data_IF_214302927415
#
_entry.id   IF_214302927415
#
_cell.length_a   1.000
_cell.length_b   1.000
_cell.length_c   1.000
_cell.angle_alpha   90.00
_cell.angle_beta   90.00
_cell.angle_gamma   90.00
#
_symmetry.space_group_name_H-M   'P 1'
#
loop_
_entity.id
_entity.type
_entity.pdbx_description
1 polymer ?
#
# COMPACT_ATOMS: atom_id res chain seq x y z
N UNK A 1 -88.07 6.85 -77.15
CA UNK A 1 -87.22 7.17 -75.54
C UNK A 1 -85.37 7.84 -76.45
N UNK A 2 -85.03 8.88 -76.21
CA UNK A 2 -84.61 9.78 -76.30
C UNK A 2 -83.25 9.99 -76.70
N UNK A 3 -82.83 10.85 -77.70
CA UNK A 3 -81.67 11.36 -78.63
C UNK A 3 -81.95 12.73 -77.99
N UNK A 4 -80.42 13.02 -77.41
CA UNK A 4 -79.98 14.52 -77.40
C UNK A 4 -79.36 15.48 -78.23
N UNK A 5 -80.05 16.47 -78.37
CA UNK A 5 -79.15 17.34 -78.95
C UNK A 5 -79.69 18.84 -78.36
N UNK A 6 -78.99 19.94 -78.18
CA UNK A 6 -77.67 20.63 -78.74
C UNK A 6 -77.38 21.65 -77.60
N UNK A 7 -76.47 22.25 -77.02
CA UNK A 7 -75.38 23.49 -77.50
C UNK A 7 -75.62 24.73 -76.95
N UNK A 8 -75.09 25.64 -76.35
CA UNK A 8 -74.80 26.81 -76.12
C UNK A 8 -75.28 27.68 -75.43
N UNK A 9 -74.13 28.43 -75.04
CA UNK A 9 -74.32 29.90 -73.86
C UNK A 9 -74.65 30.33 -72.54
N UNK A 10 -73.84 30.20 -71.78
CA UNK A 10 -73.00 31.20 -71.62
C UNK A 10 -73.69 32.37 -70.19
N UNK A 11 -73.12 32.77 -69.00
CA UNK A 11 -73.15 33.92 -68.57
C UNK A 11 -72.95 33.64 -66.81
N UNK A 12 -71.62 34.39 -66.50
CA UNK A 12 -71.51 35.32 -65.44
C UNK A 12 -72.22 34.72 -63.64
N UNK A 13 -72.00 33.99 -62.88
CA UNK A 13 -71.31 34.87 -61.41
C UNK A 13 -70.46 33.96 -60.73
N UNK A 14 -68.92 34.53 -60.12
CA UNK A 14 -69.07 34.16 -58.38
C UNK A 14 -68.64 32.63 -58.17
N UNK A 15 -67.20 32.41 -58.78
CA UNK A 15 -66.34 31.87 -57.86
C UNK A 15 -65.31 32.57 -57.14
N UNK A 16 -66.05 32.67 -55.83
CA UNK A 16 -64.99 33.07 -54.23
C UNK A 16 -63.46 31.97 -54.74
N UNK A 17 -62.41 32.47 -55.53
CA UNK A 17 -61.07 31.91 -54.90
C UNK A 17 -60.59 32.31 -53.74
N UNK A 18 -60.82 31.73 -52.77
CA UNK A 18 -60.17 31.37 -51.69
C UNK A 18 -58.76 31.26 -51.81
N UNK A 19 -57.63 31.54 -52.18
CA UNK A 19 -56.18 31.52 -52.13
C UNK A 19 -55.80 31.33 -50.35
N UNK A 20 -56.17 30.05 -50.20
CA UNK A 20 -55.45 29.58 -49.19
C UNK A 20 -53.90 30.13 -48.30
N UNK A 21 -53.73 30.43 -47.71
CA UNK A 21 -52.15 31.34 -46.97
C UNK A 21 -52.17 29.97 -46.13
N UNK A 22 -51.43 28.62 -47.00
CA UNK A 22 -51.17 27.08 -46.41
C UNK A 22 -49.48 27.22 -46.03
N UNK A 23 -48.96 27.67 -46.79
CA UNK A 23 -47.29 27.52 -46.93
C UNK A 23 -46.64 28.82 -46.13
N UNK A 24 -47.57 30.06 -45.23
CA UNK A 24 -47.07 31.27 -44.26
C UNK A 24 -46.78 30.55 -42.74
N UNK A 25 -48.51 29.43 -42.45
CA UNK A 25 -47.88 28.95 -41.34
C UNK A 25 -47.30 27.50 -41.12
N UNK A 26 -47.18 27.18 -42.03
CA UNK A 26 -45.84 26.18 -41.89
C UNK A 26 -44.66 26.41 -41.17
N UNK A 27 -44.47 27.30 -41.87
CA UNK A 27 -42.62 28.29 -42.16
C UNK A 27 -43.03 28.31 -40.94
N UNK A 28 -43.49 29.21 -40.14
CA UNK A 28 -43.79 29.76 -38.98
C UNK A 28 -43.89 28.65 -37.71
N UNK A 29 -44.00 27.43 -37.87
CA UNK A 29 -44.17 26.38 -37.02
C UNK A 29 -42.74 25.61 -37.34
N UNK A 30 -42.36 25.20 -38.27
CA UNK A 30 -41.12 25.06 -38.55
C UNK A 30 -40.24 25.77 -37.89
N UNK A 31 -39.78 27.31 -38.03
CA UNK A 31 -39.04 28.26 -37.24
C UNK A 31 -39.21 27.97 -35.74
N UNK A 32 -40.64 27.98 -35.31
CA UNK A 32 -40.76 27.62 -33.91
C UNK A 32 -40.41 26.20 -33.31
N UNK A 33 -40.49 25.28 -33.95
CA UNK A 33 -39.86 23.89 -33.91
C UNK A 33 -38.33 24.43 -33.72
N UNK A 34 -37.63 24.74 -34.81
CA UNK A 34 -35.98 24.59 -34.80
C UNK A 34 -35.83 25.74 -33.75
N UNK A 35 -36.38 26.51 -33.18
CA UNK A 35 -36.31 27.55 -31.73
C UNK A 35 -36.35 26.57 -30.77
N UNK A 36 -37.21 26.02 -30.51
CA UNK A 36 -37.48 25.05 -29.46
C UNK A 36 -36.74 24.24 -29.40
N UNK A 37 -35.85 23.32 -30.49
CA UNK A 37 -34.91 22.37 -30.74
C UNK A 37 -33.36 23.20 -30.32
N UNK A 38 -33.30 24.35 -30.60
CA UNK A 38 -32.26 25.23 -30.68
C UNK A 38 -31.47 25.71 -28.96
N UNK A 39 -33.32 25.48 -28.40
CA UNK A 39 -33.34 25.46 -26.78
C UNK A 39 -33.12 24.39 -26.11
N UNK A 40 -33.55 23.36 -26.30
CA UNK A 40 -33.49 22.10 -26.10
C UNK A 40 -31.66 21.82 -25.93
N UNK A 41 -30.78 21.98 -27.17
CA UNK A 41 -29.79 22.08 -27.65
C UNK A 41 -29.35 22.94 -26.67
N UNK A 42 -29.44 24.00 -26.25
CA UNK A 42 -28.38 24.89 -25.73
C UNK A 42 -28.80 24.18 -23.92
N UNK A 43 -29.65 24.01 -23.55
CA UNK A 43 -30.61 23.64 -22.47
C UNK A 43 -29.12 22.26 -22.10
N UNK A 44 -29.59 21.01 -22.91
CA UNK A 44 -28.80 20.19 -22.85
C UNK A 44 -27.32 20.10 -22.58
N UNK A 45 -26.63 21.31 -23.68
CA UNK A 45 -25.13 21.53 -23.76
C UNK A 45 -24.91 22.20 -22.20
N UNK A 46 -25.36 23.28 -21.54
CA UNK A 46 -25.03 23.70 -20.47
C UNK A 46 -25.51 22.33 -18.86
N UNK A 47 -26.33 21.63 -19.54
CA UNK A 47 -26.57 20.55 -18.80
C UNK A 47 -25.46 19.46 -19.05
N UNK A 48 -24.52 19.46 -19.23
CA UNK A 48 -23.37 18.47 -19.75
C UNK A 48 -21.99 19.10 -19.25
N UNK A 49 -22.16 20.67 -19.23
CA UNK A 49 -21.39 21.46 -18.79
C UNK A 49 -20.95 21.32 -17.27
N UNK A 50 -21.85 21.46 -16.72
CA UNK A 50 -22.66 21.34 -15.45
C UNK A 50 -22.21 19.92 -14.42
N UNK A 51 -22.56 19.34 -15.21
CA UNK A 51 -22.54 17.74 -14.94
C UNK A 51 -20.88 17.72 -15.41
N UNK A 52 -19.87 17.59 -16.15
CA UNK A 52 -18.74 17.75 -16.09
C UNK A 52 -18.12 18.51 -14.85
N UNK A 53 -18.47 19.88 -14.64
CA UNK A 53 -17.96 20.69 -13.26
C UNK A 53 -18.18 19.51 -12.24
N UNK A 54 -19.54 19.36 -12.12
CA UNK A 54 -19.64 18.62 -10.44
C UNK A 54 -18.50 17.05 -10.96
N UNK A 55 -18.36 16.89 -11.80
CA UNK A 55 -17.44 14.89 -11.96
C UNK A 55 -16.00 15.92 -11.57
N UNK A 56 -15.68 16.78 -12.05
CA UNK A 56 -14.43 17.25 -11.73
C UNK A 56 -14.12 17.46 -10.07
N UNK A 57 -15.00 18.01 -9.75
CA UNK A 57 -15.02 18.31 -8.42
C UNK A 57 -15.06 17.41 -7.54
N UNK A 58 -15.84 16.15 -8.12
CA UNK A 58 -16.05 15.11 -7.16
C UNK A 58 -14.63 13.89 -7.31
N UNK A 59 -14.16 14.23 -8.61
CA UNK A 59 -12.46 13.53 -8.94
C UNK A 59 -11.59 14.52 -7.91
N UNK A 60 -11.90 15.38 -8.29
CA UNK A 60 -10.32 15.88 -6.75
C UNK A 60 -10.94 16.19 -5.57
N UNK A 61 -12.02 15.92 -5.17
CA UNK A 61 -12.58 15.35 -3.80
C UNK A 61 -12.26 13.49 -3.53
N UNK A 62 -12.31 12.65 -4.49
CA UNK A 62 -11.36 11.34 -4.35
C UNK A 62 -10.42 11.65 -4.33
N UNK A 63 -9.52 12.27 -4.83
CA UNK A 63 -7.97 12.26 -4.86
C UNK A 63 -7.49 12.98 -3.15
N UNK A 64 -8.20 13.58 -2.97
CA UNK A 64 -8.25 14.33 -1.40
C UNK A 64 -8.36 13.29 -0.47
N UNK A 65 -9.59 12.83 -0.56
CA UNK A 65 -9.56 11.30 0.38
C UNK A 65 -8.74 10.19 0.58
N UNK A 66 -8.65 9.63 -0.99
CA UNK A 66 -7.65 8.66 -1.40
C UNK A 66 -6.09 8.82 -0.56
N UNK A 67 -5.70 10.65 -0.89
CA UNK A 67 -4.10 10.70 -0.09
C UNK A 67 -4.38 10.83 1.18
N UNK A 68 -6.03 11.04 1.93
CA UNK A 68 -5.46 10.79 3.35
C UNK A 68 -5.38 9.70 3.93
N UNK A 69 -6.02 8.63 3.00
CA UNK A 69 -6.41 7.33 3.29
C UNK A 69 -4.82 7.19 3.29
N UNK A 70 -4.38 7.43 2.06
CA UNK A 70 -2.68 6.72 2.32
C UNK A 70 -1.64 7.43 3.53
N UNK A 71 -2.28 8.58 3.90
CA UNK A 71 -1.05 8.94 5.05
C UNK A 71 -1.71 8.05 6.03
N UNK A 72 -3.16 7.81 6.30
CA UNK A 72 -3.52 7.11 7.16
C UNK A 72 -3.02 5.62 7.41
N UNK A 73 -3.09 5.15 6.35
CA UNK A 73 -2.60 3.47 6.02
C UNK A 73 -1.26 3.39 6.26
N UNK A 74 -0.24 4.62 6.10
CA UNK A 74 1.27 4.46 6.40
C UNK A 74 1.30 4.34 7.70
N UNK A 75 1.22 5.43 8.45
CA UNK A 75 0.41 5.59 9.62
C UNK A 75 0.66 3.83 10.70
N UNK A 76 -0.80 3.35 10.17
CA UNK A 76 -1.15 1.89 10.56
C UNK A 76 -0.15 0.68 10.03
N UNK A 77 0.55 1.29 9.27
CA UNK A 77 1.47 0.01 8.55
C UNK A 77 3.22 0.16 9.46
N UNK A 78 2.99 1.37 10.00
CA UNK A 78 4.28 1.88 9.97
C UNK A 78 4.50 1.57 11.84
N UNK A 79 3.16 1.94 12.50
CA UNK A 79 3.11 0.85 14.07
C UNK A 79 2.81 0.01 14.19
N UNK A 80 2.07 -1.17 13.01
CA UNK A 80 2.49 -2.18 12.88
C UNK A 80 3.86 -3.23 12.73
N UNK A 81 4.47 -2.56 11.95
CA UNK A 81 5.52 -2.92 11.95
C UNK A 81 6.43 -2.26 13.00
N UNK A 82 6.74 -1.79 13.98
CA UNK A 82 7.35 -1.36 15.04
C UNK A 82 6.72 -1.87 16.42
N UNK A 83 5.42 -2.54 15.95
CA UNK A 83 4.59 -3.36 17.19
C UNK A 83 5.61 -5.00 17.13
N UNK A 84 5.46 -5.49 15.97
CA UNK A 84 6.22 -6.81 15.33
C UNK A 84 7.69 -6.53 15.88
N UNK A 85 8.43 -5.50 15.46
CA UNK A 85 9.66 -5.40 16.31
C UNK A 85 9.95 -5.82 17.59
N UNK A 86 9.05 -5.02 18.39
CA UNK A 86 8.70 -4.85 19.69
C UNK A 86 8.57 -5.92 20.62
N UNK A 87 7.73 -6.98 19.64
CA UNK A 87 7.09 -8.71 20.74
C UNK A 87 8.28 -9.30 19.97
N UNK A 88 9.31 -9.27 18.50
CA UNK A 88 10.17 -10.30 18.68
C UNK A 88 11.54 -9.63 20.01
N UNK A 89 11.22 -8.16 19.92
CA UNK A 89 12.42 -7.97 20.98
C UNK A 89 12.16 -8.44 22.55
N UNK A 90 10.57 -8.57 22.48
CA UNK A 90 10.18 -9.15 24.32
C UNK A 90 10.31 -10.38 24.18
N UNK A 91 10.46 -11.49 23.14
CA UNK A 91 10.90 -12.47 22.92
C UNK A 91 12.29 -13.19 23.55
N UNK A 92 12.80 -12.31 22.47
CA UNK A 92 14.71 -12.03 23.03
C UNK A 92 15.21 -11.79 24.04
N UNK A 93 14.55 -10.95 25.32
CA UNK A 93 14.64 -10.84 26.37
C UNK A 93 14.06 -11.74 27.15
N UNK A 94 12.96 -12.28 27.23
CA UNK A 94 12.26 -13.33 27.46
C UNK A 94 13.81 -14.61 28.11
N UNK A 95 13.65 -15.03 26.45
CA UNK A 95 14.37 -15.96 26.34
C UNK A 95 16.06 -15.74 26.67
N UNK A 96 16.75 -14.60 26.75
CA UNK A 96 17.94 -14.10 27.76
C UNK A 96 17.60 -14.26 29.29
N UNK A 97 16.28 -13.96 29.79
CA UNK A 97 16.13 -14.08 31.14
C UNK A 97 16.03 -15.64 31.63
N UNK A 98 15.26 -15.86 30.96
CA UNK A 98 15.27 -17.83 31.39
C UNK A 98 16.98 -18.16 31.27
N UNK A 99 17.68 -18.26 30.43
CA UNK A 99 19.32 -18.49 30.25
C UNK A 99 19.92 -17.80 31.65
N UNK A 100 19.57 -16.77 31.80
CA UNK A 100 20.56 -15.95 32.59
C UNK A 100 20.01 -16.52 34.43
N UNK A 101 18.25 -16.80 34.62
CA UNK A 101 18.14 -17.57 36.08
C UNK A 101 18.30 -18.84 35.95
N UNK A 102 18.67 -19.59 34.58
CA UNK A 102 19.14 -21.01 35.21
C UNK A 102 20.88 -21.26 35.03
N UNK A 103 21.37 -20.17 34.30
CA UNK A 103 23.01 -19.92 34.70
C UNK A 103 22.58 -19.28 36.30
N UNK A 104 22.12 -18.44 37.47
CA UNK A 104 21.88 -18.24 38.46
C UNK A 104 21.58 -19.20 39.71
N UNK A 105 20.52 -19.98 39.46
CA UNK A 105 20.21 -21.30 40.20
C UNK A 105 21.77 -22.44 40.05
N UNK A 106 22.34 -22.49 39.02
CA UNK A 106 23.43 -23.44 38.81
C UNK A 106 24.88 -22.68 39.91
N UNK A 107 25.09 -21.70 39.58
CA UNK A 107 25.82 -20.40 40.65
C UNK A 107 25.42 -20.39 41.83
N UNK A 108 24.23 -20.37 42.05
CA UNK A 108 23.60 -20.44 43.69
C UNK A 108 24.04 -21.63 44.36
N UNK A 109 23.63 -23.04 43.74
CA UNK A 109 23.65 -24.41 44.33
C UNK A 109 25.08 -25.27 44.56
N UNK A 110 26.08 -23.91 43.53
CA UNK A 110 27.36 -24.22 43.74
C UNK A 110 27.74 -23.84 44.75
N UNK A 111 27.30 -22.23 44.88
CA UNK A 111 28.17 -21.82 45.90
C UNK A 111 27.33 -22.47 47.78
N UNK A 112 26.80 -22.70 47.50
CA UNK A 112 25.67 -23.14 48.54
C UNK A 112 26.69 -24.28 49.10
N UNK A 113 26.64 -25.10 48.04
CA UNK A 113 27.51 -26.47 48.33
C UNK A 113 28.78 -26.05 49.07
N UNK A 114 29.37 -24.96 48.42
CA UNK A 114 30.61 -24.96 48.95
C UNK A 114 30.82 -24.12 50.40
N UNK A 115 29.86 -24.01 50.51
CA UNK A 115 29.41 -22.43 51.87
C UNK A 115 28.74 -24.13 53.01
N UNK A 116 27.97 -25.06 52.45
CA UNK A 116 27.97 -26.09 53.46
C UNK A 116 29.00 -26.73 53.53
N UNK A 117 29.60 -27.59 52.49
CA UNK A 117 31.12 -28.08 53.12
C UNK A 117 31.82 -27.37 54.24
N UNK A 118 31.93 -25.86 54.17
CA UNK A 118 32.92 -25.23 55.30
C UNK A 118 32.58 -25.20 55.93
N UNK A 119 31.15 -25.23 56.35
CA UNK A 119 30.05 -25.25 57.63
C UNK A 119 30.61 -26.16 58.41
N UNK A 120 30.31 -27.62 57.78
CA UNK A 120 30.42 -28.91 58.11
C UNK A 120 31.96 -29.06 58.69
N UNK A 121 32.80 -28.39 57.87
CA UNK A 121 34.04 -28.65 58.56
C UNK A 121 34.35 -28.01 59.62
N UNK A 122 33.48 -27.46 60.37
CA UNK A 122 33.50 -26.50 61.37
C UNK A 122 33.85 -25.25 61.58
N UNK A 123 34.09 -24.60 60.14
CA UNK A 123 35.00 -23.33 60.34
C UNK A 123 36.16 -22.63 60.47
N UNK A 124 36.74 -23.26 61.94
CA UNK A 124 37.28 -23.04 62.76
C UNK A 124 38.91 -23.62 62.27
N UNK A 125 38.87 -24.74 61.33
CA UNK A 125 39.93 -25.65 61.07
C UNK A 125 41.38 -25.36 60.72
N UNK A 126 41.32 -23.71 60.17
CA UNK A 126 42.13 -23.15 59.47
C UNK A 126 43.30 -22.70 60.76
N UNK A 127 42.69 -22.02 61.68
CA UNK A 127 43.48 -21.88 62.97
C UNK A 127 44.08 -22.61 63.73
N UNK A 128 43.25 -23.62 64.16
CA UNK A 128 43.83 -24.84 64.39
C UNK A 128 44.69 -25.89 64.09
N UNK A 129 44.89 -25.84 62.48
CA UNK A 129 45.67 -26.77 61.89
C UNK A 129 46.97 -25.72 61.51
N UNK A 130 47.18 -24.84 61.88
CA UNK A 130 48.10 -23.74 61.48
C UNK A 130 49.00 -23.64 63.23
N UNK A 131 48.45 -24.24 63.98
CA UNK A 131 48.87 -24.70 65.53
C UNK A 131 49.49 -25.97 65.68
N UNK A 132 49.00 -26.99 64.53
CA UNK A 132 49.00 -28.31 64.52
C UNK A 132 50.81 -28.63 63.67
N UNK A 133 51.60 -28.19 64.72
CA UNK A 133 53.51 -27.78 63.56
C UNK A 133 53.52 -29.58 62.80
N UNK A 134 53.17 -30.27 62.54
CA UNK A 134 53.52 -31.53 61.97
C UNK A 134 54.64 -31.53 60.78
N UNK A 135 54.59 -30.40 60.00
CA UNK A 135 55.14 -30.22 58.46
C UNK A 135 55.17 -28.99 57.67
N UNK A 136 56.15 -28.05 58.12
CA UNK A 136 56.44 -27.31 57.56
C UNK A 136 56.34 -26.99 55.98
N UNK A 137 56.42 -28.18 54.96
CA UNK A 137 57.00 -28.21 53.41
C UNK A 137 55.11 -28.34 53.16
N UNK A 138 54.23 -29.10 54.16
CA UNK A 138 53.15 -29.23 54.14
C UNK A 138 52.17 -28.10 53.86
N UNK A 139 52.39 -27.15 55.37
CA UNK A 139 51.95 -26.24 55.51
C UNK A 139 51.80 -25.11 54.11
N UNK A 140 52.86 -24.87 53.94
CA UNK A 140 53.00 -24.05 52.82
C UNK A 140 52.16 -24.07 51.19
N UNK A 141 52.04 -25.78 51.23
CA UNK A 141 51.28 -25.94 49.67
C UNK A 141 49.94 -26.06 50.55
N UNK A 142 49.38 -26.44 51.71
CA UNK A 142 48.10 -26.13 51.76
C UNK A 142 47.79 -24.88 52.01
N UNK A 143 48.83 -23.62 52.52
CA UNK A 143 48.27 -22.34 52.30
C UNK A 143 47.87 -22.01 50.78
N UNK A 144 48.80 -22.36 50.19
CA UNK A 144 49.00 -22.26 48.58
C UNK A 144 47.34 -22.46 48.01
N UNK A 145 47.13 -23.69 48.89
CA UNK A 145 45.67 -24.08 47.90
C UNK A 145 44.30 -23.59 48.68
N UNK A 146 45.07 -23.08 49.62
CA UNK A 146 43.55 -21.99 50.39
C UNK A 146 43.53 -20.71 49.54
N UNK A 147 44.53 -20.05 48.75
CA UNK A 147 44.41 -19.19 48.35
C UNK A 147 43.81 -18.76 46.87
N UNK A 148 44.29 -20.04 46.62
CA UNK A 148 43.60 -20.28 45.04
C UNK A 148 42.24 -20.99 45.11
N UNK A 149 41.44 -21.25 46.32
CA UNK A 149 40.05 -21.92 46.61
C UNK A 149 39.48 -20.87 46.65
N UNK A 150 39.91 -19.94 47.69
CA UNK A 150 39.47 -18.40 47.87
C UNK A 150 39.78 -17.50 46.54
N UNK A 151 40.22 -17.38 46.37
CA UNK A 151 40.14 -16.69 45.04
C UNK A 151 38.92 -17.63 43.99
N UNK A 152 38.77 -18.72 43.59
CA UNK A 152 38.15 -19.32 42.88
C UNK A 152 36.66 -19.01 43.58
N UNK A 153 36.45 -18.90 44.75
CA UNK A 153 35.19 -18.28 45.54
C UNK A 153 34.72 -17.36 45.29
N UNK A 154 35.89 -15.87 45.44
CA UNK A 154 35.62 -14.65 44.83
C UNK A 154 34.86 -14.60 43.94
N UNK A 155 35.74 -15.16 43.06
CA UNK A 155 35.26 -14.95 41.44
C UNK A 155 33.84 -15.90 41.04
N UNK A 156 33.70 -16.93 41.81
CA UNK A 156 32.13 -16.84 41.05
C UNK A 156 30.93 -16.02 42.36
N UNK A 157 31.10 -15.27 43.05
CA UNK A 157 30.43 -14.87 43.69
C UNK A 157 30.44 -13.62 42.85
N UNK A 158 31.53 -12.65 42.51
CA UNK A 158 31.05 -12.06 41.65
C UNK A 158 30.55 -12.00 40.10
N UNK A 159 30.76 -13.39 39.70
CA UNK A 159 29.96 -13.81 38.40
C UNK A 159 28.68 -14.01 38.89
N UNK A 160 28.01 -14.45 40.06
CA UNK A 160 26.96 -14.46 40.32
C UNK A 160 26.14 -12.94 40.94
N UNK A 161 27.13 -11.91 41.55
CA UNK A 161 26.69 -10.55 41.17
C UNK A 161 26.09 -10.14 39.61
N UNK A 162 27.28 -10.55 38.84
CA UNK A 162 27.31 -9.81 37.34
C UNK A 162 25.70 -10.71 36.69
N UNK A 163 25.68 -11.92 36.93
CA UNK A 163 24.49 -12.52 36.65
C UNK A 163 23.10 -11.65 37.07
N UNK A 164 22.97 -11.49 38.50
CA UNK A 164 21.90 -10.81 39.04
C UNK A 164 21.61 -9.13 38.76
N UNK A 165 23.03 -8.47 38.40
CA UNK A 165 22.86 -7.64 37.43
C UNK A 165 22.19 -7.14 36.24
N UNK A 166 22.83 -7.81 35.48
CA UNK A 166 21.63 -8.31 33.95
C UNK A 166 20.85 -8.53 34.11
N UNK A 167 20.39 -9.87 35.30
CA UNK A 167 18.41 -9.99 35.16
C UNK A 167 18.13 -8.95 35.69
N UNK A 168 18.29 -7.81 36.22
CA UNK A 168 17.49 -6.74 36.85
C UNK A 168 17.71 -5.71 35.61
N UNK A 169 19.08 -5.56 34.57
CA UNK A 169 18.62 -4.92 33.55
C UNK A 169 17.69 -5.25 32.39
N UNK A 170 17.08 -6.50 32.50
CA UNK A 170 16.74 -7.05 31.32
C UNK A 170 15.13 -7.02 31.79
N UNK A 171 15.08 -7.27 33.56
CA UNK A 171 13.71 -7.18 34.01
C UNK A 171 13.10 -5.65 33.70
N UNK A 172 14.47 -4.02 33.92
CA UNK A 172 13.84 -3.17 33.26
C UNK A 172 13.67 -2.84 32.14
N UNK A 173 14.24 -3.64 31.33
CA UNK A 173 13.99 -3.12 29.95
C UNK A 173 12.96 -3.51 29.21
N UNK A 174 12.69 -4.82 29.99
CA UNK A 174 11.17 -5.98 29.31
C UNK A 174 9.76 -5.07 29.95
N UNK A 175 9.84 -4.07 31.16
CA UNK A 175 8.84 -3.27 32.00
C UNK A 175 8.59 -2.09 31.10
N UNK A 176 9.63 -1.20 30.44
CA UNK A 176 9.37 -0.27 29.19
C UNK A 176 9.61 -1.01 27.94
N UNK A 177 9.98 -1.82 27.75
CA UNK A 177 8.93 -2.63 26.53
C UNK A 177 7.53 -2.72 26.23
N UNK A 178 7.22 -3.07 27.67
CA UNK A 178 5.76 -4.04 27.48
C UNK A 178 4.94 -2.10 28.11
N UNK A 179 4.76 -1.56 28.53
CA UNK A 179 4.53 0.01 28.51
C UNK A 179 4.75 0.51 27.24
N UNK A 180 5.53 0.74 26.27
CA UNK A 180 5.85 0.90 24.77
C UNK A 180 5.18 0.23 24.19
N UNK A 181 4.87 -0.93 24.42
CA UNK A 181 4.07 -2.05 23.63
C UNK A 181 2.30 -1.55 23.77
N UNK A 182 1.99 -1.28 25.08
CA UNK A 182 0.63 -1.10 25.48
C UNK A 182 0.08 0.38 24.83
N UNK A 183 1.09 1.47 24.46
CA UNK A 183 1.04 2.60 24.18
C UNK A 183 0.78 2.46 22.60
N UNK A 184 1.54 1.55 21.82
CA UNK A 184 1.63 1.95 20.49
C UNK A 184 0.24 0.81 19.81
N UNK A 185 -0.16 -0.07 21.01
CA UNK A 185 -1.93 -0.72 20.81
C UNK A 185 -2.97 0.44 20.57
N UNK A 186 -2.46 1.32 21.61
CA UNK A 186 -3.72 2.50 21.66
C UNK A 186 -3.56 3.22 20.73
N UNK A 187 -2.33 3.66 20.09
CA UNK A 187 -2.06 4.32 18.98
C UNK A 187 -2.63 3.41 17.43
N UNK A 188 -2.47 2.88 17.65
CA UNK A 188 -2.64 1.72 16.26
C UNK A 188 -4.39 1.68 16.22
N UNK A 189 -5.13 1.65 17.40
CA UNK A 189 -6.20 1.40 17.60
C UNK A 189 -7.09 2.56 16.92
N UNK A 190 -6.62 3.52 17.11
CA UNK A 190 -6.95 5.22 16.74
C UNK A 190 -6.99 5.63 15.31
N UNK A 191 -5.61 4.67 14.92
CA UNK A 191 -5.39 5.33 13.94
C UNK A 191 -5.74 4.22 12.87
N UNK A 192 -6.23 3.22 13.19
CA UNK A 192 -7.09 1.91 12.67
C UNK A 192 -8.54 3.00 12.34
N UNK A 193 -8.95 3.07 13.23
CA UNK A 193 -10.87 3.77 13.49
C UNK A 193 -10.19 4.95 12.56
N UNK A 194 -9.23 5.93 12.68
CA UNK A 194 -9.57 7.00 11.67
C UNK A 194 -9.28 6.58 10.30
N UNK A 195 -8.35 5.75 10.03
CA UNK A 195 -8.67 5.23 8.61
C UNK A 195 -10.27 5.16 7.87
N UNK A 196 -10.63 4.02 9.17
CA UNK A 196 -12.17 3.26 8.52
C UNK A 196 -13.07 4.95 7.66
N UNK A 197 -12.54 5.51 8.90
CA UNK A 197 -13.43 6.80 8.27
C UNK A 197 -13.55 7.53 7.11
N UNK A 198 -12.10 7.63 6.80
CA UNK A 198 -11.18 7.99 5.51
C UNK A 198 -11.89 7.52 4.81
N UNK A 199 -11.93 6.36 5.01
CA UNK A 199 -12.48 5.50 3.84
C UNK A 199 -14.31 5.15 3.98
N UNK A 200 -14.49 5.32 4.54
CA UNK A 200 -16.55 5.70 5.00
C UNK A 200 -16.61 7.19 4.00
N UNK A 201 -16.11 8.07 4.55
CA UNK A 201 -16.09 9.41 3.42
C UNK A 201 -15.80 9.06 1.84
N UNK A 202 -14.46 8.59 1.55
CA UNK A 202 -14.22 8.05 -0.15
C UNK A 202 -15.82 6.97 -0.54
N UNK A 203 -15.82 6.21 0.17
CA UNK A 203 -17.22 5.50 -0.11
C UNK A 203 -18.61 6.48 -0.74
N UNK A 204 -18.68 7.23 0.28
CA UNK A 204 -19.48 8.21 -0.10
C UNK A 204 -19.32 9.02 -1.66
N UNK A 205 -18.26 9.67 -1.25
CA UNK A 205 -17.96 10.13 -2.76
C UNK A 205 -18.02 9.37 -4.16
N UNK A 206 -17.69 8.11 -4.10
CA UNK A 206 -17.64 7.08 -5.62
C UNK A 206 -19.16 6.89 -5.53
N UNK A 207 -19.77 6.83 -4.36
CA UNK A 207 -21.24 6.91 -4.89
C UNK A 207 -22.23 7.90 -5.44
N UNK A 208 -21.40 8.94 -5.26
CA UNK A 208 -22.04 10.19 -6.09
C UNK A 208 -21.44 10.28 -7.30
N UNK A 209 -19.72 10.10 -7.37
CA UNK A 209 -19.07 10.02 -8.73
C UNK A 209 -20.17 8.72 -9.85
N UNK A 210 -20.25 7.66 -9.78
CA UNK A 210 -21.31 6.55 -9.56
C UNK A 210 -22.40 6.93 -10.27
N UNK A 211 -23.17 7.88 -9.72
CA UNK A 211 -24.35 8.02 -10.51
C UNK A 211 -24.26 9.40 -11.33
N UNK A 212 -23.23 9.76 -11.58
CA UNK A 212 -22.78 11.01 -12.52
C UNK A 212 -22.27 10.20 -13.32
N UNK A 213 -21.81 8.83 -13.29
CA UNK A 213 -21.62 7.96 -14.75
C UNK A 213 -22.84 7.22 -15.23
N UNK A 214 -23.93 7.38 -15.26
CA UNK A 214 -25.01 6.90 -15.34
C UNK A 214 -25.37 6.02 -17.40
N UNK A 215 -24.16 6.89 -17.90
CA UNK A 215 -23.94 6.23 -19.30
C UNK A 215 -22.67 5.54 -19.56
N UNK A 216 -23.25 4.74 -20.77
CA UNK A 216 -21.56 3.84 -21.57
C UNK A 216 -21.02 4.83 -22.24
N UNK A 217 -21.15 5.88 -22.71
CA UNK A 217 -20.79 6.62 -23.29
C UNK A 217 -20.01 8.02 -22.30
N UNK A 218 -20.29 8.18 -21.14
CA UNK A 218 -19.64 9.02 -20.45
C UNK A 218 -18.42 8.29 -19.70
N UNK A 219 -18.67 6.86 -19.03
CA UNK A 219 -17.64 6.03 -19.09
C UNK A 219 -16.46 5.32 -19.78
N UNK A 220 -17.04 5.90 -21.14
CA UNK A 220 -15.69 5.76 -22.19
C UNK A 220 -14.68 7.16 -22.45
N UNK A 221 -15.45 8.12 -22.24
CA UNK A 221 -14.62 9.38 -22.41
C UNK A 221 -14.22 9.62 -21.22
N UNK A 222 -14.62 8.90 -19.55
CA UNK A 222 -13.81 8.24 -18.39
C UNK A 222 -12.24 8.01 -18.32
N UNK A 223 -12.59 6.83 -19.19
CA UNK A 223 -11.67 5.94 -19.76
C UNK A 223 -10.43 6.77 -20.62
N UNK A 224 -10.88 7.44 -21.68
CA UNK A 224 -9.84 8.02 -22.59
C UNK A 224 -9.30 9.41 -21.54
N UNK A 225 -9.46 10.04 -20.78
CA UNK A 225 -9.36 10.51 -19.92
C UNK A 225 -8.01 10.27 -18.89
N UNK A 226 -8.51 9.34 -18.76
CA UNK A 226 -7.21 8.57 -17.74
C UNK A 226 -6.09 7.89 -18.67
N UNK A 227 -6.62 6.90 -19.53
CA UNK A 227 -5.65 6.88 -20.44
C UNK A 227 -4.32 7.84 -21.21
N UNK A 228 -4.92 9.29 -21.36
CA UNK A 228 -4.35 10.32 -21.51
C UNK A 228 -3.65 10.76 -20.44
N UNK A 229 -3.93 10.53 -19.21
CA UNK A 229 -3.48 11.12 -17.75
C UNK A 229 -2.15 10.09 -17.78
N UNK A 230 -2.29 8.40 -17.90
CA UNK A 230 -1.52 7.79 -17.91
C UNK A 230 -0.34 7.74 -18.71
N UNK A 231 -0.50 8.33 -20.14
CA UNK A 231 0.35 8.25 -20.90
C UNK A 231 1.21 9.37 -21.11
N UNK A 232 0.86 10.69 -20.20
CA UNK A 232 1.52 11.86 -19.56
C UNK A 232 2.72 11.57 -18.73
N UNK A 233 2.20 10.94 -17.56
CA UNK A 233 3.25 9.96 -16.83
C UNK A 233 4.14 9.44 -17.47
N UNK A 234 3.63 8.57 -17.82
CA UNK A 234 4.81 7.79 -19.00
C UNK A 234 6.00 8.63 -19.63
N UNK A 235 5.01 9.56 -20.51
CA UNK A 235 6.43 10.60 -21.53
C UNK A 235 7.37 11.08 -20.06
N UNK A 236 6.76 11.86 -19.21
CA UNK A 236 7.94 12.57 -17.90
C UNK A 236 8.42 11.74 -17.71
N UNK A 237 7.93 10.13 -17.00
CA UNK A 237 8.98 8.89 -16.37
C UNK A 237 10.20 8.74 -17.72
N UNK A 238 9.94 8.63 -18.83
CA UNK A 238 11.01 8.61 -19.75
C UNK A 238 11.53 9.47 -19.76
N UNK A 239 11.58 10.40 -19.69
CA UNK A 239 12.57 12.20 -19.57
C UNK A 239 13.18 11.83 -18.18
N UNK A 240 12.29 11.22 -16.94
CA UNK A 240 13.33 11.25 -15.67
C UNK A 240 14.15 10.53 -15.83
N UNK A 241 13.97 9.08 -16.82
CA UNK A 241 15.09 8.27 -17.16
C UNK A 241 16.18 8.62 -17.43
N UNK A 242 16.87 9.68 -18.04
CA UNK A 242 17.86 9.91 -18.63
C UNK A 242 18.92 10.31 -17.46
N UNK A 243 18.28 10.27 -15.94
CA UNK A 243 19.45 10.97 -14.83
C UNK A 243 19.42 9.73 -14.20
N UNK A 244 18.77 8.54 -14.22
CA UNK A 244 18.84 7.33 -13.36
C UNK A 244 19.81 6.47 -13.48
N UNK A 245 20.62 6.22 -12.53
CA UNK A 245 21.64 5.47 -12.48
C UNK A 245 21.94 4.05 -13.57
N UNK A 246 22.67 3.77 -14.17
CA UNK A 246 22.78 2.73 -14.90
C UNK A 246 22.64 1.16 -14.34
N UNK A 247 21.30 0.53 -14.78
CA UNK A 247 21.12 -0.60 -13.93
C UNK A 247 20.79 -1.96 -15.67
N UNK A 248 20.59 -2.82 -14.97
CA UNK A 248 21.04 -3.75 -15.63
C UNK A 248 19.68 -4.34 -16.69
N UNK A 249 18.47 -3.68 -16.68
CA UNK A 249 17.13 -3.95 -16.85
C UNK A 249 16.48 -5.19 -16.79
N UNK A 250 15.61 -5.86 -17.21
CA UNK A 250 14.55 -7.21 -16.95
C UNK A 250 15.04 -8.00 -17.91
N UNK A 251 15.85 -7.98 -19.02
CA UNK A 251 15.97 -9.33 -19.72
C UNK A 251 16.43 -10.36 -19.32
N UNK A 252 17.65 -10.34 -18.43
CA UNK A 252 18.23 -11.38 -18.16
C UNK A 252 17.03 -12.20 -16.71
N UNK A 253 16.26 -11.85 -16.63
CA UNK A 253 15.04 -11.88 -15.64
C UNK A 253 13.73 -12.17 -16.18
N UNK A 254 13.51 -12.66 -17.02
CA UNK A 254 12.59 -13.07 -17.79
C UNK A 254 12.52 -14.56 -16.87
N UNK A 255 10.87 -14.94 -16.29
CA UNK A 255 10.38 -15.96 -15.91
C UNK A 255 11.56 -16.16 -14.59
N UNK A 256 11.84 -15.61 -13.92
CA UNK A 256 12.30 -15.77 -12.70
C UNK A 256 11.97 -14.52 -11.72
N UNK A 257 11.04 -13.24 -12.28
CA UNK A 257 10.65 -12.66 -10.79
C UNK A 257 9.39 -13.00 -10.59
N UNK A 258 9.59 -12.49 -9.17
CA UNK A 258 8.48 -12.89 -8.57
C UNK A 258 6.92 -12.07 -8.71
N UNK A 259 5.65 -12.77 -8.42
CA UNK A 259 4.61 -11.48 -8.72
C UNK A 259 4.40 -10.51 -7.18
N UNK A 260 4.31 -8.93 -7.56
CA UNK A 260 4.59 -7.71 -6.68
C UNK A 260 3.55 -7.77 -5.44
N UNK A 261 2.84 -8.94 -5.68
CA UNK A 261 1.76 -9.26 -4.56
C UNK A 261 1.41 -10.31 -4.33
N UNK A 262 1.35 -11.40 -3.53
CA UNK A 262 0.55 -12.51 -3.66
C UNK A 262 -1.28 -12.09 -3.82
N UNK A 263 -1.69 -13.13 -5.05
CA UNK A 263 -3.10 -12.27 -5.41
C UNK A 263 -3.64 -13.32 -6.69
N UNK A 264 -4.75 -13.32 -6.62
CA UNK A 264 -5.57 -14.05 -8.15
C UNK A 264 -5.77 -12.88 -9.22
N UNK A 265 -5.02 -13.09 -10.60
CA UNK A 265 -5.36 -12.37 -11.51
C UNK A 265 -6.75 -12.46 -11.93
N UNK A 266 -7.37 -11.13 -11.57
CA UNK A 266 -8.84 -10.89 -11.85
C UNK A 266 -8.84 -10.09 -13.65
N UNK A 267 -7.42 -9.56 -14.12
CA UNK A 267 -7.47 -9.69 -15.88
C UNK A 267 -6.23 -9.58 -15.65
N UNK A 268 -6.02 -9.72 -17.23
CA UNK A 268 -4.71 -10.25 -17.97
C UNK A 268 -4.80 -9.16 -18.80
N UNK A 269 -3.10 -9.32 -19.22
CA UNK A 269 -2.36 -8.45 -20.23
C UNK A 269 -3.59 -8.57 -21.70
N UNK A 270 -4.11 -7.24 -22.13
CA UNK A 270 -4.63 -7.62 -23.76
C UNK A 270 -5.75 -8.60 -23.84
N UNK A 271 -6.76 -8.65 -22.50
CA UNK A 271 -7.75 -8.84 -22.59
C UNK A 271 -8.88 -7.91 -22.79
N UNK A 272 -10.12 -7.70 -23.04
CA UNK A 272 -11.14 -6.52 -23.25
C UNK A 272 -11.09 -6.09 -21.57
N UNK A 273 -11.19 -4.87 -21.54
CA UNK A 273 -11.66 -3.50 -20.49
C UNK A 273 -12.65 -2.96 -20.70
N UNK A 274 -13.29 -2.74 -21.42
CA UNK A 274 -14.30 -1.58 -21.67
C UNK A 274 -14.42 -1.37 -23.74
N UNK A 275 -15.70 -1.59 -24.83
CA UNK A 275 -15.49 -1.39 -25.55
C UNK A 275 -14.16 -1.65 -26.60
N UNK A 276 -13.13 -0.90 -27.58
CA UNK A 276 -12.48 -1.40 -28.02
C UNK A 276 -11.06 -1.20 -27.52
N UNK A 277 -10.89 -1.28 -25.90
CA UNK A 277 -9.82 -1.19 -24.98
C UNK A 277 -9.71 -2.19 -24.36
N UNK A 278 -8.46 -2.25 -24.55
CA UNK A 278 -7.83 -3.35 -23.70
C UNK A 278 -6.72 -3.15 -22.36
N UNK A 279 -6.86 -4.52 -21.58
CA UNK A 279 -6.26 -3.80 -20.31
C UNK A 279 -4.41 -3.90 -21.05
N UNK A 280 -3.51 -3.26 -20.94
CA UNK A 280 -2.27 -2.87 -20.83
C UNK A 280 -1.12 -2.95 -19.41
N UNK A 281 -1.65 -3.85 -18.52
CA UNK A 281 -1.22 -4.79 -17.23
C UNK A 281 -2.13 -5.80 -16.98
N UNK A 282 -2.06 -6.43 -16.00
CA UNK A 282 -2.61 -7.23 -15.07
C UNK A 282 -3.41 -6.21 -13.77
N UNK A 283 -4.82 -7.01 -13.67
CA UNK A 283 -4.90 -6.88 -12.15
C UNK A 283 -4.96 -7.84 -11.00
N UNK A 284 -4.08 -7.98 -10.22
CA UNK A 284 -4.40 -8.85 -9.10
C UNK A 284 -5.00 -8.99 -7.87
N UNK A 285 -6.13 -9.35 -7.85
CA UNK A 285 -6.70 -8.79 -6.82
C UNK A 285 -6.00 -9.72 -5.58
N UNK A 286 -5.88 -9.16 -4.33
CA UNK A 286 -5.05 -9.11 -3.19
C UNK A 286 -6.24 -8.59 -2.15
N UNK A 287 -5.92 -8.87 -0.77
CA UNK A 287 -6.42 -8.30 0.30
C UNK A 287 -5.75 -6.76 0.59
N UNK A 288 -6.75 -5.48 0.95
CA UNK A 288 -6.21 -4.56 0.97
C UNK A 288 -5.44 -4.13 2.17
N UNK A 289 -3.84 -3.54 1.98
CA UNK A 289 -3.57 -2.95 2.98
C UNK A 289 -2.00 -4.35 3.53
N UNK A 290 -2.35 -5.40 2.00
CA UNK A 290 -0.83 -6.12 1.72
C UNK A 290 0.16 -5.75 1.23
N UNK A 291 1.24 -6.33 1.47
CA UNK A 291 2.50 -5.79 0.67
C UNK A 291 2.53 -5.61 -0.81
N UNK A 292 3.02 -4.85 -1.23
CA UNK A 292 3.27 -4.99 -2.89
C UNK A 292 4.95 -4.32 -2.91
N UNK A 293 5.63 -5.45 -3.37
CA UNK A 293 6.74 -5.77 -3.62
C UNK A 293 7.69 -5.06 -5.14
N UNK A 294 8.92 -4.38 -4.93
CA UNK A 294 9.53 -4.26 -6.15
C UNK A 294 9.75 -6.01 -6.74
N UNK A 295 9.46 -5.65 -8.44
CA UNK A 295 9.78 -7.12 -8.78
C UNK A 295 11.10 -7.27 -8.92
N UNK A 296 11.77 -6.07 -9.11
CA UNK A 296 13.42 -5.73 -9.61
C UNK A 296 13.88 -4.68 -8.78
N UNK A 297 15.37 -4.93 -8.58
CA UNK A 297 16.05 -3.38 -8.30
C UNK A 297 15.64 -2.50 -9.32
N UNK A 298 15.92 -0.91 -8.63
CA UNK A 298 15.14 0.15 -9.39
C UNK A 298 15.52 1.55 -8.65
N UNK A 299 14.83 2.13 -9.51
CA UNK A 299 14.61 3.82 -8.79
C UNK A 299 13.38 4.06 -8.95
N UNK A 300 12.67 4.57 -7.82
CA UNK A 300 11.31 5.40 -8.43
C UNK A 300 11.23 6.71 -8.82
N UNK A 301 10.83 6.82 -10.21
CA UNK A 301 10.56 7.83 -10.85
C UNK A 301 9.11 8.86 -11.07
N UNK A 302 8.14 7.88 -10.36
CA UNK A 302 7.02 8.22 -9.90
C UNK A 302 6.08 8.08 -8.77
N UNK A 303 5.39 8.97 -7.98
CA UNK A 303 4.77 8.26 -6.67
C UNK A 303 3.89 9.40 -6.37
N UNK A 304 2.79 9.24 -6.88
CA UNK A 304 1.38 10.38 -6.90
C UNK A 304 0.03 9.76 -7.35
N UNK A 305 -0.85 10.27 -7.09
CA UNK A 305 -2.18 10.26 -7.02
C UNK A 305 -2.50 10.34 -8.63
N UNK A 306 -2.62 9.47 -9.63
CA UNK A 306 -3.16 9.68 -10.98
C UNK A 306 -4.58 9.36 -10.91
N UNK A 307 -5.31 10.09 -12.24
CA UNK A 307 -6.84 9.62 -12.02
C UNK A 307 -6.57 8.80 -13.13
N UNK A 308 -8.06 7.80 -12.41
CA UNK A 308 -8.21 6.37 -12.60
C UNK A 308 -7.06 5.50 -12.58
N UNK A 309 -6.04 5.75 -12.00
CA UNK A 309 -5.13 4.63 -11.57
C UNK A 309 -4.58 4.73 -9.90
N UNK A 310 -5.46 5.94 -9.44
CA UNK A 310 -5.24 6.02 -7.83
C UNK A 310 -3.97 6.18 -7.79
N UNK A 311 -3.48 5.81 -6.42
CA UNK A 311 -1.57 5.97 -5.40
C UNK A 311 -1.26 5.09 -6.99
N UNK A 312 -0.28 5.30 -7.56
CA UNK A 312 0.74 5.12 -8.38
C UNK A 312 2.04 5.54 -8.42
N UNK A 313 3.02 4.51 -8.48
CA UNK A 313 4.61 3.75 -8.11
C UNK A 313 4.91 3.51 -9.65
N UNK A 314 6.01 4.21 -10.24
CA UNK A 314 6.67 3.52 -11.17
C UNK A 314 7.99 3.50 -10.76
N UNK A 315 8.52 2.23 -11.37
CA UNK A 315 9.63 2.26 -11.04
C UNK A 315 10.25 1.91 -12.10
N UNK A 316 12.12 2.96 -12.69
CA UNK A 316 13.02 2.73 -13.41
C UNK A 316 13.99 1.47 -13.25
N UNK A 317 13.64 0.58 -14.07
CA UNK A 317 14.68 -0.48 -14.05
C UNK A 317 16.34 -0.78 -14.88
N UNK A 318 16.45 0.19 -15.97
CA UNK A 318 17.47 0.57 -16.31
C UNK A 318 17.46 0.14 -17.80
N UNK A 319 17.89 0.53 -18.96
CA UNK A 319 17.66 -0.27 -20.55
C UNK A 319 16.29 0.24 -21.16
N UNK A 320 15.95 0.99 -20.52
CA UNK A 320 14.13 1.35 -21.05
C UNK A 320 13.48 0.23 -20.54
N UNK A 321 13.87 -0.28 -19.39
CA UNK A 321 12.59 -1.13 -18.18
C UNK A 321 11.56 0.05 -17.16
N UNK A 322 10.67 -0.38 -17.17
CA UNK A 322 9.88 0.24 -16.31
C UNK A 322 9.03 -1.02 -15.89
N UNK A 323 8.61 -0.69 -14.81
CA UNK A 323 7.33 -1.28 -13.72
C UNK A 323 6.76 -0.23 -12.88
N UNK A 324 4.91 -0.25 -13.22
CA UNK A 324 4.44 0.17 -12.76
C UNK A 324 2.97 0.01 -11.70
N UNK A 325 2.69 0.33 -10.87
CA UNK A 325 2.02 -0.09 -9.93
C UNK A 325 1.13 0.77 -9.41
N UNK A 326 -0.10 0.52 -9.86
CA UNK A 326 -1.48 1.25 -9.52
C UNK A 326 -2.57 0.47 -8.81
N UNK A 327 -3.48 1.17 -8.09
CA UNK A 327 -4.33 1.24 -7.00
C UNK A 327 -4.07 0.98 -5.78
N UNK A 328 -2.68 1.42 -5.67
CA UNK A 328 -2.20 1.61 -4.04
C UNK A 328 -2.65 1.98 -3.12
N UNK A 329 -3.14 1.59 -1.88
CA UNK A 329 -3.30 2.71 -0.72
C UNK A 329 -2.89 3.44 -0.02
N UNK A 330 -1.63 2.80 -0.30
CA UNK A 330 -0.72 3.79 0.22
C UNK A 330 1.13 3.41 -0.42
N UNK A 331 1.34 4.63 -1.01
CA UNK A 331 2.89 4.75 -1.13
C UNK A 331 3.77 4.52 -0.54
N UNK A 332 5.01 3.47 -0.36
CA UNK A 332 5.99 3.50 1.03
C UNK A 332 7.58 4.22 0.28
N UNK A 333 7.47 4.71 -0.69
CA UNK A 333 8.63 5.13 -1.49
C UNK A 333 8.55 6.46 -2.39
N UNK A 334 9.31 7.71 -2.23
CA UNK A 334 9.14 8.89 -2.88
C UNK A 334 9.89 8.53 -4.10
N UNK A 335 9.78 9.43 -5.24
CA UNK A 335 10.57 9.67 -6.29
C UNK A 335 11.67 9.80 -5.90
N UNK A 336 13.01 9.17 -6.41
CA UNK A 336 14.72 9.52 -6.47
C UNK A 336 14.70 8.22 -5.16
N UNK A 337 14.19 7.70 -4.69
CA UNK A 337 14.55 6.32 -3.15
C UNK A 337 14.85 5.15 -4.98
N UNK A 338 16.04 5.24 -4.15
CA UNK A 338 16.42 3.45 -4.98
C UNK A 338 15.34 1.98 -4.28
N UNK A 339 15.24 1.27 -4.85
CA UNK A 339 14.16 0.07 -4.16
C UNK A 339 15.17 -1.33 -4.54
N UNK A 340 15.30 -2.21 -3.59
CA UNK A 340 15.80 -3.57 -4.06
C UNK A 340 14.83 -4.46 -4.42
N UNK A 341 15.04 -5.60 -5.43
CA UNK A 341 14.48 -6.70 -5.60
C UNK A 341 13.32 -7.16 -4.02
N UNK A 342 12.20 -7.44 -4.54
CA UNK A 342 11.47 -7.89 -3.45
C UNK A 342 11.27 -6.81 -1.72
N UNK A 343 11.41 -5.72 -2.14
CA UNK A 343 11.30 -4.56 -1.18
C UNK A 343 9.91 -4.19 -1.09
N UNK A 344 9.55 -3.77 -0.44
CA UNK A 344 8.07 -3.63 0.08
C UNK A 344 8.30 -1.80 -0.27
N UNK A 345 7.35 -1.29 -1.60
CA UNK A 345 7.00 0.11 -2.22
C UNK A 345 5.96 0.17 -1.89
N UNK A 346 5.26 -0.15 -1.55
CA UNK A 346 3.28 0.51 -1.39
C UNK A 346 2.45 -0.85 -1.01
N UNK A 347 0.95 -0.54 -0.71
CA UNK A 347 -0.26 -1.13 -0.08
C UNK A 347 -0.66 -1.26 -0.78
N UNK A 348 -1.13 -2.71 -1.11
CA UNK A 348 -2.59 -2.77 -2.43
C UNK A 348 -3.35 -2.19 -1.37
N UNK A 349 -4.63 -1.46 -2.39
CA UNK A 349 -5.40 -0.71 -2.10
C UNK A 349 -6.45 -1.08 -3.31
N UNK A 350 -7.83 0.03 -3.03
CA UNK A 350 -8.54 0.23 -3.87
C UNK A 350 -8.74 1.58 -4.46
N UNK A 351 -7.55 2.23 -4.58
CA UNK A 351 -7.74 3.79 -5.02
C UNK A 351 -7.60 3.85 -6.61
N UNK A 352 -8.30 5.14 -7.10
CA UNK A 352 -8.79 5.29 -8.60
C UNK A 352 -10.13 4.91 -8.43
N UNK A 353 -10.78 5.05 -7.99
CA UNK A 353 -12.24 4.43 -7.62
C UNK A 353 -12.64 3.12 -7.73
N UNK A 354 -11.59 1.92 -7.28
CA UNK A 354 -11.73 0.40 -7.74
C UNK A 354 -12.89 0.22 -6.53
N UNK A 355 -13.84 -0.67 -6.76
CA UNK A 355 -14.68 -0.87 -5.90
C UNK A 355 -14.26 -2.08 -5.16
N UNK A 356 -13.15 -3.06 -5.72
CA UNK A 356 -12.42 -4.25 -5.34
C UNK A 356 -11.32 -3.78 -4.80
N UNK A 357 -10.46 -4.47 -3.81
CA UNK A 357 -9.14 -4.04 -3.49
C UNK A 357 -8.19 -4.79 -4.68
N UNK A 358 -7.03 -4.52 -4.59
CA UNK A 358 -6.12 -5.35 -5.73
C UNK A 358 -5.56 -4.25 -6.28
N UNK A 359 -4.50 -4.58 -7.12
CA UNK A 359 -2.70 -4.04 -7.34
C UNK A 359 -3.19 -3.96 -8.97
N UNK A 360 -3.05 -3.18 -9.36
CA UNK A 360 -2.70 -2.54 -11.05
C UNK A 360 -1.45 -3.01 -11.81
N UNK A 361 -0.80 -3.96 -12.31
CA UNK A 361 0.71 -4.04 -12.53
C UNK A 361 1.03 -3.97 -14.19
N UNK A 362 1.98 -3.11 -14.15
CA UNK A 362 2.32 -3.27 -15.58
C UNK A 362 3.49 -3.06 -16.01
N UNK A 363 4.17 -3.84 -16.64
CA UNK A 363 5.26 -3.63 -17.43
C UNK A 363 5.90 -3.00 -18.33
N UNK A 364 6.76 -2.22 -18.72
CA UNK A 364 6.90 -1.54 -20.07
C UNK A 364 8.83 -1.82 -20.74
N UNK A 365 8.73 -1.63 -21.94
CA UNK A 365 9.88 -1.65 -22.07
C UNK A 365 10.51 -0.91 -23.72
N UNK A 366 10.76 0.22 -23.57
CA UNK A 366 10.93 1.42 -24.10
C UNK A 366 9.62 2.42 -24.34
N UNK A 367 8.92 2.24 -23.48
CA UNK A 367 7.80 3.19 -23.51
C UNK A 367 6.28 2.42 -23.81
N UNK A 368 6.85 1.29 -24.50
CA UNK A 368 5.45 -0.07 -25.13
C UNK A 368 5.60 -1.09 -23.29
N UNK A 369 3.83 -1.04 -23.66
CA UNK A 369 3.16 -2.37 -22.40
C UNK A 369 3.61 -3.88 -23.05
N UNK A 370 4.40 -4.16 -22.12
CA UNK A 370 4.85 -5.77 -22.49
C UNK A 370 3.75 -6.59 -21.47
N UNK A 371 3.51 -7.95 -21.48
CA UNK A 371 2.84 -8.92 -20.67
C UNK A 371 3.95 -9.15 -19.76
N UNK A 372 3.25 -8.57 -18.24
CA UNK A 372 4.06 -9.13 -16.97
C UNK A 372 4.18 -10.49 -16.77
N UNK A 373 2.83 -11.22 -17.17
CA UNK A 373 3.57 -12.73 -17.48
C UNK A 373 4.67 -13.86 -17.77
N UNK A 374 5.37 -12.68 -18.57
CA UNK A 374 6.83 -13.16 -19.18
C UNK A 374 7.62 -12.74 -18.27
N UNK A 375 7.48 -11.90 -17.51
CA UNK A 375 8.66 -11.56 -16.13
C UNK A 375 7.98 -12.50 -15.07
N UNK A 376 7.24 -12.10 -14.79
CA UNK A 376 6.87 -13.13 -13.21
C UNK A 376 6.06 -14.49 -13.62
N UNK A 377 6.57 -15.48 -12.58
CA UNK A 377 6.21 -16.50 -12.07
C UNK A 377 5.66 -16.37 -10.37
#
# INVERSE_FOLDING_TARGET
MNIRLSIKASLVAGLLILSQPALSSDLERRQSELKSIQAQINKQQSALQDTGKQREKLVSLLKSDEKAIAEAAKRVNATKSELAALDAKLVELNRRQQQLDTLRLSQQQTLSKQLSSAYLAGNHDYSKMLLNQQDPASIERLLAYYQYLNKARTQAIDQLKQTLSALNEIRSSQKDKQQQLNALIITQQEQAKRLSQEQSQRKSTLTELQRTLSSKAEELEQLQIEEASLKRIVEQALLAMKNTPSMDGLDALKGKLSWPTKGRVSASFGSSRSGRLNWKGIMLAAPEGQNVNAVAAGQVIYADWLRGFGMVLVIDHGKGYMSLYGHAQALLKAPGDLVKTGEAIALVGRSGGQTEPGLYFEVRHKGQAVDPARYCH
#
